data_IF_987644398196
#
_entry.id   IF_987644398196
#
_cell.length_a   1.000
_cell.length_b   1.000
_cell.length_c   1.000
_cell.angle_alpha   90.00
_cell.angle_beta   90.00
_cell.angle_gamma   90.00
#
_symmetry.space_group_name_H-M   'P 1'
#
loop_
_entity.id
_entity.type
_entity.pdbx_description
1 polymer ?
#
# COMPACT_ATOMS: atom_id res chain seq x y z
N UNK A 1 -16.27 -5.89 -36.64
CA UNK A 1 -15.13 -6.83 -35.85
C UNK A 1 -14.95 -5.97 -34.58
N UNK A 2 -15.93 -5.84 -33.49
CA UNK A 2 -15.85 -5.33 -32.19
C UNK A 2 -17.21 -6.14 -31.40
N UNK A 3 -17.79 -6.44 -31.83
CA UNK A 3 -19.00 -7.13 -31.38
C UNK A 3 -18.83 -8.63 -30.68
N UNK A 4 -18.04 -9.37 -31.18
CA UNK A 4 -17.83 -10.59 -31.19
C UNK A 4 -16.96 -10.57 -29.57
N UNK A 5 -16.22 -10.39 -28.94
CA UNK A 5 -14.96 -10.55 -28.41
C UNK A 5 -16.21 -9.86 -27.03
N UNK A 6 -17.53 -9.34 -27.07
CA UNK A 6 -17.63 -8.66 -26.29
C UNK A 6 -18.90 -10.37 -25.49
N UNK A 7 -19.32 -10.65 -26.63
CA UNK A 7 -20.48 -12.08 -26.55
C UNK A 7 -19.70 -13.23 -26.12
N UNK A 8 -18.27 -13.44 -26.39
CA UNK A 8 -17.40 -14.44 -25.71
C UNK A 8 -17.11 -14.60 -24.21
N UNK A 9 -17.00 -13.55 -23.85
CA UNK A 9 -17.03 -13.21 -22.41
C UNK A 9 -18.29 -13.32 -21.12
N UNK A 10 -19.59 -13.51 -21.93
CA UNK A 10 -20.70 -14.23 -21.13
C UNK A 10 -20.95 -15.44 -21.32
N UNK A 11 -20.57 -16.52 -22.14
CA UNK A 11 -20.75 -17.55 -22.47
C UNK A 11 -20.51 -18.17 -21.06
N UNK A 12 -19.24 -18.09 -19.99
CA UNK A 12 -18.53 -18.37 -19.33
C UNK A 12 -19.03 -18.33 -17.99
N UNK A 13 -20.43 -17.16 -17.67
CA UNK A 13 -20.52 -16.78 -16.63
C UNK A 13 -21.74 -17.72 -16.38
N UNK A 14 -21.26 -19.13 -15.17
CA UNK A 14 -22.32 -19.74 -14.38
C UNK A 14 -23.14 -18.52 -13.68
N UNK A 15 -24.06 -18.92 -13.41
CA UNK A 15 -25.23 -17.96 -13.15
C UNK A 15 -25.46 -18.34 -11.37
N UNK A 16 -24.97 -17.08 -10.27
CA UNK A 16 -24.76 -16.80 -8.70
C UNK A 16 -23.30 -16.50 -9.20
N UNK A 17 -22.09 -16.90 -9.55
CA UNK A 17 -20.73 -16.81 -9.05
C UNK A 17 -21.08 -15.34 -10.21
N UNK A 18 -21.50 -14.69 -10.96
CA UNK A 18 -20.82 -12.94 -11.36
C UNK A 18 -21.52 -12.51 -10.24
N UNK A 19 -22.74 -12.58 -9.37
CA UNK A 19 -23.29 -12.49 -8.64
C UNK A 19 -22.08 -11.91 -7.06
N UNK A 20 -21.85 -13.28 -6.99
CA UNK A 20 -20.62 -13.51 -5.74
C UNK A 20 -19.46 -12.56 -5.72
N UNK A 21 -18.82 -12.56 -7.05
CA UNK A 21 -17.77 -11.60 -7.03
C UNK A 21 -18.28 -10.27 -7.19
N UNK A 22 -18.94 -9.78 -7.66
CA UNK A 22 -19.70 -8.48 -7.28
C UNK A 22 -19.59 -8.02 -5.84
N UNK A 23 -20.64 -8.90 -5.21
CA UNK A 23 -20.65 -8.95 -3.41
C UNK A 23 -19.39 -8.66 -3.09
N UNK A 24 -18.50 -9.88 -3.09
CA UNK A 24 -17.40 -9.74 -2.58
C UNK A 24 -16.32 -8.13 -2.88
N UNK A 25 -16.71 -8.03 -3.98
CA UNK A 25 -15.79 -6.47 -4.23
C UNK A 25 -16.12 -5.39 -3.56
N UNK A 26 -17.78 -5.19 -3.72
CA UNK A 26 -18.31 -4.38 -3.00
C UNK A 26 -18.19 -4.26 -1.46
N UNK A 27 -18.14 -5.48 -0.91
CA UNK A 27 -17.85 -5.58 0.40
C UNK A 27 -16.29 -5.08 0.91
N UNK A 28 -15.31 -5.53 0.25
CA UNK A 28 -13.84 -5.21 0.48
C UNK A 28 -14.03 -3.41 -0.27
N UNK A 29 -14.95 -3.10 -1.02
CA UNK A 29 -14.71 -1.70 -1.45
C UNK A 29 -14.94 -0.82 0.17
N UNK A 30 -16.17 -1.22 0.73
CA UNK A 30 -16.71 -0.32 1.58
C UNK A 30 -15.57 -0.52 2.79
N UNK A 31 -15.27 -1.90 3.06
CA UNK A 31 -13.96 -1.72 3.80
C UNK A 31 -13.10 -1.20 4.06
N UNK A 32 -12.74 -1.28 2.83
CA UNK A 32 -11.34 -0.37 2.54
C UNK A 32 -11.37 1.00 2.90
N UNK A 33 -12.63 1.51 2.31
CA UNK A 33 -12.99 2.82 2.34
C UNK A 33 -13.36 3.59 3.59
N UNK A 34 -13.60 2.29 4.33
CA UNK A 34 -13.72 2.94 5.99
C UNK A 34 -12.49 3.62 6.45
N UNK A 35 -11.87 1.87 6.61
CA UNK A 35 -10.18 2.08 7.19
C UNK A 35 -9.57 3.02 6.47
N UNK A 36 -9.27 3.32 5.17
CA UNK A 36 -8.93 4.42 4.60
C UNK A 36 -9.37 5.77 4.87
N UNK A 37 -10.67 6.05 5.73
CA UNK A 37 -11.42 7.18 6.12
C UNK A 37 -10.99 7.42 7.63
N UNK A 38 -10.71 6.27 8.51
CA UNK A 38 -10.28 6.45 9.83
C UNK A 38 -8.84 6.91 9.84
N UNK A 39 -7.74 6.36 9.05
CA UNK A 39 -6.79 6.24 9.70
C UNK A 39 -6.50 8.08 9.08
N UNK A 40 -7.20 8.12 8.10
CA UNK A 40 -6.97 9.71 7.22
C UNK A 40 -7.54 10.85 8.15
N UNK A 41 -8.65 10.26 8.62
CA UNK A 41 -9.40 11.21 10.37
C UNK A 41 -8.05 11.53 10.96
N UNK A 42 -7.29 10.39 11.20
CA UNK A 42 -6.17 10.52 12.29
C UNK A 42 -5.36 11.28 12.03
N UNK A 43 -4.96 11.59 11.06
CA UNK A 43 -3.87 12.25 10.32
C UNK A 43 -4.27 13.92 9.74
N UNK A 44 -5.75 13.94 10.02
CA UNK A 44 -6.35 15.13 8.95
C UNK A 44 -5.49 16.40 9.28
N UNK A 45 -5.37 16.65 10.85
CA UNK A 45 -4.40 18.01 11.24
C UNK A 45 -2.89 18.01 10.53
N UNK A 46 -2.57 17.17 10.83
CA UNK A 46 -1.12 16.98 10.10
C UNK A 46 -1.04 17.55 8.67
N UNK A 47 -1.85 16.67 7.70
CA UNK A 47 -1.78 17.10 6.29
C UNK A 47 -2.37 18.85 5.91
N UNK A 48 -3.18 18.97 7.06
CA UNK A 48 -4.24 20.64 6.69
C UNK A 48 -2.74 21.49 7.17
N UNK A 49 -1.90 21.14 8.27
CA UNK A 49 -0.86 22.18 8.42
C UNK A 49 0.25 22.21 7.65
N UNK A 50 0.32 21.25 7.03
CA UNK A 50 1.40 20.94 5.83
C UNK A 50 0.89 21.71 4.63
N UNK A 51 -0.45 21.63 3.98
CA UNK A 51 -1.42 22.14 3.08
C UNK A 51 -1.18 23.93 3.26
N UNK A 52 -1.51 24.13 4.78
CA UNK A 52 -1.40 25.96 4.71
C UNK A 52 0.15 26.04 4.29
N UNK A 53 0.83 25.79 4.04
CA UNK A 53 2.45 26.26 3.76
C UNK A 53 2.81 25.54 2.02
N UNK A 54 1.73 25.22 1.19
CA UNK A 54 2.16 25.00 -0.34
C UNK A 54 1.30 26.02 -0.94
N UNK A 55 2.00 26.69 -2.07
CA UNK A 55 1.13 27.52 -3.13
C UNK A 55 0.06 26.68 -3.97
N UNK A 56 -0.90 27.15 -4.65
CA UNK A 56 -1.72 27.02 -5.49
C UNK A 56 -1.88 25.60 -5.87
N UNK A 57 -0.71 25.82 -6.79
CA UNK A 57 -0.18 25.13 -7.96
C UNK A 57 -0.18 23.49 -7.08
N UNK A 58 1.24 23.29 -6.21
CA UNK A 58 1.36 22.48 -5.28
C UNK A 58 0.04 21.74 -4.97
N UNK A 59 -1.34 22.46 -4.32
CA UNK A 59 -2.55 21.70 -3.69
C UNK A 59 -2.77 20.81 -4.91
N UNK A 60 -3.24 21.74 -5.86
CA UNK A 60 -3.44 20.90 -7.27
C UNK A 60 -2.86 19.59 -7.66
N UNK A 61 -1.71 19.32 -7.33
CA UNK A 61 -0.53 18.43 -7.73
C UNK A 61 -0.80 17.56 -6.38
N UNK A 62 -0.91 17.58 -5.18
CA UNK A 62 -1.59 16.87 -4.41
C UNK A 62 -2.86 16.53 -4.64
N UNK A 63 -3.82 17.10 -4.96
CA UNK A 63 -5.08 16.68 -5.30
C UNK A 63 -5.49 15.79 -6.22
N UNK A 64 -4.65 16.06 -7.42
CA UNK A 64 -4.39 14.42 -8.38
C UNK A 64 -4.02 13.40 -8.13
N UNK A 65 -2.81 13.83 -7.04
CA UNK A 65 -1.60 12.35 -6.59
C UNK A 65 -3.23 11.71 -5.56
N UNK A 66 -3.77 12.86 -4.63
CA UNK A 66 -4.98 11.70 -3.89
C UNK A 66 -5.90 11.07 -4.70
N UNK A 67 -5.97 11.51 -6.11
CA UNK A 67 -6.72 10.08 -6.39
C UNK A 67 -6.30 9.06 -6.85
N UNK A 68 -4.95 8.91 -7.30
CA UNK A 68 -4.08 7.72 -7.23
C UNK A 68 -4.11 6.98 -6.38
N UNK A 69 -3.73 7.81 -4.97
CA UNK A 69 -3.71 6.62 -3.72
C UNK A 69 -5.38 6.07 -4.06
N UNK A 70 -6.21 6.62 -3.91
CA UNK A 70 -7.58 6.36 -3.69
C UNK A 70 -7.46 4.76 -4.75
N UNK A 71 -7.13 4.58 -6.30
CA UNK A 71 -7.18 3.64 -6.81
C UNK A 71 -6.60 2.72 -6.38
N UNK A 72 -5.53 2.91 -5.67
CA UNK A 72 -5.05 1.52 -4.76
C UNK A 72 -5.61 0.67 -3.77
N UNK A 73 -6.14 2.43 -2.80
CA UNK A 73 -6.83 1.82 -1.90
C UNK A 73 -8.25 1.19 -2.00
N UNK A 74 -8.81 1.73 -2.83
CA UNK A 74 -10.39 0.61 -3.51
C UNK A 74 -10.04 -0.71 -3.90
N UNK A 75 -8.78 -1.09 -4.80
CA UNK A 75 -8.23 -2.60 -4.81
C UNK A 75 -7.57 -3.20 -4.09
N UNK A 76 -7.30 -2.73 -2.96
CA UNK A 76 -6.38 -3.58 -2.16
C UNK A 76 -6.66 -4.66 -1.26
N UNK A 77 -6.13 -5.79 -1.42
CA UNK A 77 -6.34 -6.92 -0.71
C UNK A 77 -6.79 -7.56 0.68
N UNK A 78 -5.29 -6.57 1.07
CA UNK A 78 -4.89 -6.95 2.81
C UNK A 78 -5.39 -5.65 3.41
N UNK A 79 -6.11 -5.43 4.03
CA UNK A 79 -6.73 -3.92 4.44
C UNK A 79 -5.72 -3.60 5.56
N UNK A 80 -5.12 -3.94 6.46
CA UNK A 80 -3.77 -3.77 7.13
C UNK A 80 -3.04 -2.85 5.84
N UNK A 81 -2.65 -2.76 5.38
CA UNK A 81 -1.78 -2.07 4.06
C UNK A 81 -1.90 -0.77 3.50
N UNK A 82 -3.70 -0.48 4.41
CA UNK A 82 -4.49 0.97 3.67
C UNK A 82 -3.28 1.88 4.50
N UNK A 83 -2.83 1.69 6.25
CA UNK A 83 -2.33 2.81 6.77
C UNK A 83 -0.65 2.82 6.63
N UNK A 84 -0.17 2.48 5.55
CA UNK A 84 0.71 2.50 4.97
C UNK A 84 0.56 3.31 4.00
N UNK A 85 -0.45 3.27 3.24
CA UNK A 85 -0.70 3.64 1.77
C UNK A 85 -0.96 5.48 2.40
N UNK A 86 -2.19 5.60 3.57
CA UNK A 86 -2.13 6.85 4.32
C UNK A 86 -1.16 7.20 4.52
N UNK A 87 0.16 6.79 4.92
CA UNK A 87 1.21 7.11 5.60
C UNK A 87 2.17 8.24 4.45
N UNK A 88 2.18 7.20 3.31
CA UNK A 88 2.95 7.16 2.33
C UNK A 88 2.22 8.69 1.26
N UNK A 89 0.61 9.06 1.21
CA UNK A 89 0.12 10.05 1.29
C UNK A 89 0.63 11.25 2.25
N UNK A 90 0.62 11.06 3.29
CA UNK A 90 0.88 12.36 4.63
C UNK A 90 2.39 12.60 4.08
N UNK A 91 3.08 11.90 4.10
CA UNK A 91 4.64 12.34 3.58
C UNK A 91 4.68 13.28 2.38
N UNK A 92 3.91 12.24 1.43
CA UNK A 92 4.01 13.27 0.35
C UNK A 92 3.60 14.74 0.42
N UNK A 93 2.43 14.98 1.09
CA UNK A 93 2.02 16.74 1.93
C UNK A 93 3.16 16.97 2.46
N UNK A 94 4.43 16.62 3.33
CA UNK A 94 5.45 17.12 3.69
C UNK A 94 6.50 17.64 2.89
N UNK A 95 6.59 16.92 1.82
CA UNK A 95 7.61 17.66 0.74
C UNK A 95 7.12 18.44 -0.27
N UNK A 96 8.33 18.97 -0.73
CA UNK A 96 7.71 20.65 -1.61
C UNK A 96 7.67 19.93 -3.12
N UNK A 97 8.23 19.35 -3.48
CA UNK A 97 8.70 18.65 -4.93
C UNK A 97 8.90 17.26 -4.61
N UNK A 98 7.47 15.91 -5.18
CA UNK A 98 7.28 14.85 -5.59
C UNK A 98 6.75 14.66 -7.24
N UNK A 99 7.82 13.66 -8.11
CA UNK A 99 7.29 13.53 -9.11
C UNK A 99 6.13 12.57 -9.29
N UNK A 100 5.31 12.48 -9.90
CA UNK A 100 4.01 11.70 -10.03
C UNK A 100 4.89 10.25 -10.57
N UNK A 101 5.84 10.10 -11.13
CA UNK A 101 6.12 8.84 -11.33
C UNK A 101 7.17 7.99 -9.97
N UNK A 102 7.63 9.16 -9.38
CA UNK A 102 8.07 8.18 -7.94
C UNK A 102 6.78 8.28 -6.67
N UNK A 103 5.62 8.90 -7.02
CA UNK A 103 4.76 8.38 -6.40
C UNK A 103 3.80 6.79 -6.82
N UNK A 104 3.72 6.92 -7.55
CA UNK A 104 3.42 5.35 -8.70
C UNK A 104 4.11 4.62 -8.18
N UNK A 105 5.52 4.96 -8.51
CA UNK A 105 6.48 3.90 -8.20
C UNK A 105 6.32 3.40 -6.85
N UNK A 106 6.16 4.38 -6.29
CA UNK A 106 6.06 3.85 -4.53
C UNK A 106 4.97 2.58 -4.25
N UNK A 107 3.67 3.18 -4.61
CA UNK A 107 2.49 2.53 -4.71
C UNK A 107 2.44 0.99 -5.13
N UNK A 108 2.78 1.23 -6.46
CA UNK A 108 3.20 -0.16 -7.37
C UNK A 108 3.56 -0.82 -6.51
N UNK A 109 4.57 -0.08 -5.91
CA UNK A 109 5.81 -1.27 -4.87
C UNK A 109 5.40 -1.45 -3.44
N UNK A 110 4.82 -0.82 -2.91
CA UNK A 110 3.88 -1.43 -2.38
C UNK A 110 2.72 -1.95 -1.98
N UNK A 111 1.54 -1.80 -3.37
CA UNK A 111 0.80 -3.19 -3.85
C UNK A 111 1.34 -4.32 -4.09
N UNK A 112 2.59 -4.62 -4.82
CA UNK A 112 3.16 -5.68 -5.33
C UNK A 112 3.62 -6.27 -3.65
N UNK A 113 3.92 -6.01 -2.49
CA UNK A 113 4.25 -6.01 -1.02
C UNK A 113 3.28 -7.06 -0.23
N UNK A 114 3.63 -8.12 0.57
CA UNK A 114 2.89 -8.75 0.93
C UNK A 114 3.00 -8.31 2.90
N UNK A 115 1.95 -8.37 3.51
CA UNK A 115 2.43 -8.19 5.15
C UNK A 115 3.40 -8.72 5.77
N UNK A 116 3.87 -9.85 5.61
CA UNK A 116 5.03 -10.20 5.68
C UNK A 116 6.27 -9.50 5.18
N UNK A 117 6.39 -9.69 3.80
CA UNK A 117 7.04 -8.88 3.37
C UNK A 117 7.61 -7.72 3.73
N UNK A 118 6.46 -6.40 4.10
CA UNK A 118 6.78 -5.20 4.97
C UNK A 118 7.39 -5.73 6.32
N UNK A 119 6.91 -6.71 7.07
CA UNK A 119 7.37 -6.88 8.05
C UNK A 119 9.16 -7.19 8.09
N UNK A 120 9.39 -7.97 7.06
CA UNK A 120 10.88 -8.38 7.25
C UNK A 120 11.20 -7.58 6.36
N UNK A 121 11.06 -6.28 5.81
CA UNK A 121 11.22 -5.38 5.28
C UNK A 121 11.98 -3.77 6.40
N UNK A 122 10.73 -3.98 7.40
CA UNK A 122 11.34 -2.94 8.68
C UNK A 122 12.02 -3.60 9.60
N UNK A 123 12.27 -5.17 10.09
CA UNK A 123 13.00 -5.44 10.52
C UNK A 123 14.67 -5.07 9.86
N UNK A 124 14.82 -5.53 8.52
CA UNK A 124 15.57 -5.19 7.90
C UNK A 124 16.37 -3.88 7.88
N UNK A 125 15.65 -2.85 7.58
CA UNK A 125 15.85 -1.21 7.91
C UNK A 125 16.26 -1.35 9.31
N UNK A 126 15.77 -1.80 10.67
CA UNK A 126 15.45 -1.02 11.64
C UNK A 126 16.86 -1.83 12.08
N UNK A 127 17.45 -2.97 11.83
CA UNK A 127 18.35 -3.55 12.13
C UNK A 127 19.99 -2.97 11.25
N UNK A 128 20.02 -1.96 10.74
CA UNK A 128 20.62 -1.32 9.56
C UNK A 128 21.10 0.30 10.36
N UNK A 129 20.22 0.49 10.72
CA UNK A 129 20.05 1.85 10.87
C UNK A 129 20.02 2.19 12.61
N UNK A 130 19.16 1.64 13.02
CA UNK A 130 19.19 1.66 14.41
C UNK A 130 19.94 1.31 15.65
N UNK A 131 20.69 1.67 15.96
CA UNK A 131 21.74 1.19 16.99
C UNK A 131 21.41 0.78 18.39
N UNK A 132 20.09 2.02 18.57
CA UNK A 132 19.56 1.89 19.90
C UNK A 132 18.16 2.41 19.60
N UNK A 133 17.11 1.02 20.41
CA UNK A 133 16.26 1.35 20.51
C UNK A 133 15.47 -0.09 21.54
N UNK A 134 14.62 0.25 22.43
CA UNK A 134 13.83 -0.99 23.34
C UNK A 134 13.07 -1.67 22.82
N UNK A 135 12.42 -2.14 21.62
CA UNK A 135 11.53 -2.79 21.28
C UNK A 135 12.21 -3.56 19.63
N UNK A 136 13.02 -4.22 19.83
CA UNK A 136 13.81 -4.97 18.44
C UNK A 136 12.37 -5.81 18.58
N UNK A 137 11.44 -5.75 17.61
CA UNK A 137 10.94 -7.12 16.81
C UNK A 137 11.91 -7.83 16.21
N UNK A 138 11.72 -9.33 16.79
CA UNK A 138 12.83 -9.93 15.99
C UNK A 138 11.96 -11.07 15.45
N UNK A 139 13.12 -11.65 14.56
CA UNK A 139 12.81 -12.37 13.27
C UNK A 139 11.87 -13.55 13.58
N UNK A 140 12.36 -14.15 15.05
CA UNK A 140 10.94 -15.00 15.58
C UNK A 140 9.82 -14.42 16.06
N UNK A 141 9.77 -13.15 16.40
CA UNK A 141 8.33 -13.00 16.37
C UNK A 141 7.54 -12.37 15.15
N UNK A 142 8.24 -11.89 13.95
CA UNK A 142 7.72 -11.69 12.45
C UNK A 142 7.32 -13.47 12.36
N UNK A 143 8.25 -14.27 12.32
CA UNK A 143 7.76 -16.35 11.98
C UNK A 143 6.31 -16.28 12.58
N UNK A 144 6.46 -16.11 14.04
CA UNK A 144 4.91 -16.86 14.45
C UNK A 144 3.96 -15.81 14.51
N UNK A 145 4.22 -14.41 14.16
CA UNK A 145 3.02 -13.55 13.42
C UNK A 145 2.35 -13.98 12.35
N UNK A 146 3.27 -14.35 11.58
CA UNK A 146 2.92 -14.67 9.80
C UNK A 146 2.41 -15.92 9.69
N UNK A 147 2.88 -17.48 10.94
CA UNK A 147 2.63 -18.35 10.65
C UNK A 147 3.81 -18.82 9.66
N UNK A 148 5.33 -18.50 9.53
CA UNK A 148 5.53 -19.00 8.63
C UNK A 148 6.89 -19.57 9.11
N UNK A 149 7.97 -20.63 8.27
CA UNK A 149 9.32 -21.58 8.60
C UNK A 149 10.41 -20.22 8.48
N UNK A 150 11.38 -20.47 8.95
CA UNK A 150 12.85 -20.06 8.64
C UNK A 150 13.35 -19.70 7.41
N UNK A 151 12.78 -21.08 7.03
CA UNK A 151 13.28 -21.44 5.29
C UNK A 151 12.34 -20.11 4.48
N UNK A 152 11.22 -20.10 4.41
CA UNK A 152 10.40 -18.71 3.91
C UNK A 152 10.30 -17.52 4.49
N UNK A 153 11.34 -17.33 5.61
CA UNK A 153 11.38 -15.71 6.40
C UNK A 153 12.91 -15.81 5.44
N UNK A 154 13.69 -16.65 5.65
CA UNK A 154 14.48 -16.25 4.17
C UNK A 154 14.36 -16.54 3.18
N UNK A 155 13.92 -16.87 2.51
CA UNK A 155 12.94 -16.55 0.54
C UNK A 155 12.63 -15.52 0.59
N UNK A 156 11.70 -14.92 1.59
CA UNK A 156 11.54 -13.41 2.05
C UNK A 156 12.03 -12.82 1.56
N UNK A 157 13.40 -12.55 2.70
CA UNK A 157 14.32 -11.50 2.79
C UNK A 157 15.49 -11.68 1.24
N UNK A 158 15.22 -12.67 0.95
CA UNK A 158 16.30 -12.98 -0.12
C UNK A 158 15.40 -12.24 -1.44
N UNK A 159 14.42 -12.23 -1.65
CA UNK A 159 13.26 -11.70 -2.68
C UNK A 159 13.66 -10.38 -2.58
N UNK A 160 13.29 -9.41 -1.28
CA UNK A 160 13.10 -7.99 -1.35
C UNK A 160 14.79 -7.48 -1.57
N UNK A 161 15.84 -8.57 -1.22
CA UNK A 161 17.06 -7.84 -1.82
C UNK A 161 17.36 -8.07 -3.27
N UNK A 162 16.30 -8.70 -3.83
CA UNK A 162 16.84 -9.17 -5.27
C UNK A 162 15.66 -7.99 -6.05
N UNK A 163 14.93 -7.57 -5.66
CA UNK A 163 14.01 -6.26 -5.91
C UNK A 163 14.87 -4.92 -6.02
N UNK A 164 15.51 -4.75 -4.66
CA UNK A 164 16.42 -3.42 -5.13
C UNK A 164 16.28 -2.64 -4.21
N UNK A 165 17.11 -2.05 -3.55
CA UNK A 165 17.26 -1.14 -2.60
C UNK A 165 16.46 0.10 -2.60
N UNK A 166 16.14 0.77 -3.51
CA UNK A 166 16.02 2.14 -3.78
C UNK A 166 14.71 2.36 -3.57
N UNK A 167 13.54 1.26 -4.22
CA UNK A 167 12.49 0.59 -4.11
C UNK A 167 12.08 0.89 -2.93
N UNK A 168 12.91 0.05 -1.78
CA UNK A 168 12.57 -0.30 -0.60
C UNK A 168 12.53 1.00 0.42
N UNK A 169 13.54 1.60 0.65
CA UNK A 169 13.94 2.98 0.84
C UNK A 169 12.81 3.74 1.08
N UNK A 170 12.19 4.01 0.21
CA UNK A 170 10.54 4.75 -0.11
C UNK A 170 9.25 4.16 0.62
N UNK A 171 9.26 3.04 1.00
CA UNK A 171 8.30 2.32 2.16
C UNK A 171 8.89 2.82 3.37
N UNK A 172 9.83 2.83 4.04
CA UNK A 172 10.06 2.92 5.51
C UNK A 172 10.48 4.53 5.99
#
# INVERSE_FOLDING_TARGET
MTGDILVDATSSLIPGISGAVQSYKRARFKRNIKTFTEEMQSKIEKIRLNLELKTLEQKEQIDQLFQYVLDYVIDEQQEEKIRYMVNGFVNITEHHHVSNDFILTYYDVLKELRMVDISVLRLMYVSRFAFDQESKETFQEIMDRHGISYEQYKAVRRNLLRIGFPSLDVIL
#
